data_IF_829967466276
#
_entry.id   IF_829967466276
#
_cell.length_a   1.000
_cell.length_b   1.000
_cell.length_c   1.000
_cell.angle_alpha   90.00
_cell.angle_beta   90.00
_cell.angle_gamma   90.00
#
_symmetry.space_group_name_H-M   'P 1'
#
loop_
_entity.id
_entity.type
_entity.pdbx_description
1 polymer ?
#
# COMPACT_ATOMS: atom_id res chain seq x y z
N UNK A 1 15.71 6.48 -6.55
CA UNK A 1 16.18 7.38 -5.95
C UNK A 1 15.11 8.38 -5.69
N UNK A 2 14.77 8.02 -4.52
CA UNK A 2 14.01 8.72 -3.53
C UNK A 2 14.55 10.15 -3.75
N UNK A 3 13.72 11.21 -4.41
CA UNK A 3 14.33 12.71 -4.35
C UNK A 3 13.32 13.37 -3.58
N UNK A 4 12.07 13.02 -3.01
CA UNK A 4 11.42 13.87 -2.42
C UNK A 4 10.69 12.68 -1.37
N UNK A 5 11.06 12.93 0.24
CA UNK A 5 10.33 12.79 1.38
C UNK A 5 9.25 13.36 1.43
N UNK A 6 8.26 12.68 2.26
CA UNK A 6 6.57 13.56 3.28
C UNK A 6 7.17 13.21 4.60
N UNK A 7 6.33 14.23 5.31
CA UNK A 7 6.50 14.08 6.79
C UNK A 7 5.65 14.80 7.01
N UNK A 8 5.46 14.61 8.63
CA UNK A 8 4.43 15.74 9.08
C UNK A 8 5.14 16.43 10.01
N UNK A 9 5.24 17.67 10.39
CA UNK A 9 5.69 18.58 11.35
C UNK A 9 4.21 19.00 12.14
N UNK A 10 4.46 18.35 13.43
CA UNK A 10 3.28 18.78 14.18
C UNK A 10 1.87 18.47 12.99
N UNK A 11 0.37 19.26 12.69
CA UNK A 11 -0.39 18.76 11.88
C UNK A 11 -0.12 19.13 10.32
N UNK A 12 0.80 19.55 10.11
CA UNK A 12 1.13 20.15 8.52
C UNK A 12 2.47 18.72 8.07
N UNK A 13 1.45 18.55 6.84
CA UNK A 13 2.30 17.77 6.06
C UNK A 13 2.96 18.58 5.02
N UNK A 14 4.82 17.80 5.23
CA UNK A 14 5.77 18.79 4.37
C UNK A 14 6.26 17.91 3.86
N UNK A 15 7.11 18.04 2.31
CA UNK A 15 7.87 17.80 1.36
C UNK A 15 9.29 18.08 1.18
N UNK A 16 10.13 17.71 1.52
CA UNK A 16 11.82 17.90 1.69
C UNK A 16 12.09 17.27 0.07
N UNK A 17 13.29 17.89 -0.31
CA UNK A 17 14.14 17.29 -1.42
C UNK A 17 15.22 16.94 -0.83
N UNK A 18 15.38 15.56 -0.68
CA UNK A 18 16.71 14.96 -0.44
C UNK A 18 17.76 15.33 -0.72
N UNK A 19 17.94 16.11 -1.76
CA UNK A 19 19.27 16.47 -3.01
C UNK A 19 19.51 17.90 -2.16
N UNK A 20 18.59 18.55 -2.15
CA UNK A 20 18.35 20.26 -2.06
C UNK A 20 18.85 20.63 -0.38
N UNK A 21 17.87 19.81 0.08
CA UNK A 21 17.18 19.82 1.43
C UNK A 21 16.10 21.47 1.43
N UNK A 22 15.52 21.39 0.18
CA UNK A 22 14.67 22.46 0.10
C UNK A 22 13.05 21.82 0.61
N UNK A 23 12.58 22.54 1.28
CA UNK A 23 11.23 21.85 2.15
C UNK A 23 10.57 22.90 1.70
N UNK A 24 8.65 22.03 0.96
CA UNK A 24 7.93 23.07 0.92
C UNK A 24 6.32 22.16 1.60
N UNK A 25 5.96 23.07 2.04
CA UNK A 25 4.50 22.92 2.96
C UNK A 25 3.31 22.46 1.91
N UNK A 26 2.49 21.25 2.22
CA UNK A 26 1.32 21.57 1.36
C UNK A 26 0.28 22.04 1.88
N UNK A 27 -0.23 22.81 1.31
CA UNK A 27 -1.53 23.91 1.51
C UNK A 27 -2.51 23.01 1.58
N UNK A 28 -3.68 23.14 2.77
CA UNK A 28 -4.95 22.50 2.63
C UNK A 28 -5.77 23.64 2.94
N UNK A 29 -7.07 23.26 2.99
CA UNK A 29 -8.35 24.83 3.12
C UNK A 29 -8.15 24.21 4.63
N UNK A 30 -9.00 25.40 5.65
CA UNK A 30 -9.50 25.47 6.88
C UNK A 30 -9.84 24.30 7.14
N UNK A 31 -9.76 23.80 8.57
CA UNK A 31 -10.30 22.07 8.60
C UNK A 31 -10.22 21.39 8.45
N UNK A 32 -9.71 21.10 7.12
CA UNK A 32 -8.75 19.39 6.25
C UNK A 32 -7.89 19.38 7.34
N UNK A 33 -7.57 17.81 7.00
CA UNK A 33 -6.84 16.80 7.31
C UNK A 33 -6.37 16.38 6.58
N UNK A 34 -5.15 15.15 6.66
CA UNK A 34 -4.56 14.31 5.92
C UNK A 34 -4.91 12.92 6.82
N UNK A 35 -6.15 12.56 6.01
CA UNK A 35 -6.45 11.23 6.41
C UNK A 35 -5.80 9.71 6.05
N UNK A 36 -4.76 10.34 4.97
CA UNK A 36 -4.02 9.34 4.24
C UNK A 36 -2.99 9.45 3.22
N UNK A 37 -2.17 9.35 2.96
CA UNK A 37 -1.07 9.73 1.84
C UNK A 37 -0.14 8.86 1.07
N UNK A 38 -0.02 8.61 -0.14
CA UNK A 38 0.79 8.21 -1.21
C UNK A 38 1.40 8.44 -2.01
N UNK A 39 2.69 7.91 -2.19
CA UNK A 39 3.49 8.50 -3.25
C UNK A 39 3.31 7.37 -4.57
N UNK A 40 2.92 8.03 -5.84
CA UNK A 40 2.83 6.88 -6.85
C UNK A 40 4.58 6.88 -7.16
N UNK A 41 4.68 5.30 -8.16
CA UNK A 41 5.97 5.25 -8.04
C UNK A 41 6.40 5.82 -8.72
N UNK A 42 6.10 6.09 -10.11
CA UNK A 42 6.78 6.40 -11.31
C UNK A 42 6.73 8.21 -11.69
N UNK A 43 6.19 8.70 -10.41
CA UNK A 43 6.60 10.56 -10.83
C UNK A 43 6.32 10.93 -8.94
N UNK A 44 6.58 12.58 -9.39
CA UNK A 44 6.99 12.99 -7.83
C UNK A 44 5.44 13.80 -7.99
N UNK A 45 4.56 13.01 -7.37
CA UNK A 45 3.38 13.01 -7.36
C UNK A 45 2.45 12.14 -5.99
N UNK A 46 2.28 12.42 -5.29
CA UNK A 46 1.55 12.22 -3.99
C UNK A 46 -0.42 11.99 -4.06
N UNK A 47 -0.75 10.82 -3.63
CA UNK A 47 -2.19 11.06 -3.73
C UNK A 47 -2.35 11.12 -2.13
N UNK A 48 -3.51 11.86 -1.92
CA UNK A 48 -3.90 12.80 -0.37
C UNK A 48 -5.50 12.08 -0.31
N UNK A 49 -5.66 11.66 0.86
CA UNK A 49 -7.43 11.49 0.83
C UNK A 49 -7.40 12.26 1.99
N UNK A 50 -8.20 13.32 1.92
CA UNK A 50 -8.52 14.78 2.83
C UNK A 50 -9.73 14.08 3.32
N UNK A 51 -9.92 14.81 4.96
CA UNK A 51 -10.65 14.69 6.08
C UNK A 51 -11.33 15.96 6.25
N UNK A 52 -12.29 15.88 6.18
CA UNK A 52 -13.44 17.48 6.89
C UNK A 52 -13.96 17.30 7.39
N UNK A 53 -14.04 17.50 9.33
CA UNK A 53 -14.90 17.10 10.00
C UNK A 53 -16.17 17.96 10.09
N UNK A 54 -17.71 17.08 9.80
CA UNK A 54 -18.73 17.74 9.31
C UNK A 54 -19.31 17.60 10.77
N UNK A 55 -20.61 18.58 10.73
CA UNK A 55 -22.05 17.83 11.93
C UNK A 55 -22.31 16.83 11.84
N UNK A 56 -22.20 16.13 10.90
CA UNK A 56 -23.13 14.89 10.75
C UNK A 56 -21.92 13.70 10.37
N UNK A 57 -20.45 13.86 10.59
CA UNK A 57 -19.53 12.84 10.23
C UNK A 57 -18.63 13.61 9.48
N UNK A 58 -17.90 12.87 9.14
CA UNK A 58 -16.39 13.18 8.36
C UNK A 58 -16.67 13.30 7.13
N UNK A 59 -16.30 14.30 5.92
CA UNK A 59 -16.33 14.05 4.04
C UNK A 59 -14.92 13.57 3.90
N UNK A 60 -15.04 13.33 2.70
CA UNK A 60 -13.71 12.73 2.30
C UNK A 60 -13.49 12.95 0.96
N UNK A 61 -12.13 13.53 0.47
CA UNK A 61 -11.62 14.06 -0.96
C UNK A 61 -10.70 13.21 -1.01
N UNK A 62 -10.15 12.80 -2.41
CA UNK A 62 -9.03 12.19 -3.26
C UNK A 62 -8.56 13.70 -3.85
N UNK A 63 -7.19 13.45 -3.51
CA UNK A 63 -6.48 14.80 -4.41
C UNK A 63 -5.16 14.16 -4.88
N UNK A 64 -4.56 14.88 -5.59
CA UNK A 64 -2.98 14.40 -6.06
C UNK A 64 -2.14 15.96 -5.55
N UNK A 65 -1.35 15.88 -5.09
CA UNK A 65 -0.17 17.00 -5.25
C UNK A 65 1.35 16.59 -5.80
N UNK A 66 1.42 17.37 -6.70
CA UNK A 66 2.48 17.63 -7.78
C UNK A 66 3.67 18.18 -7.21
N UNK A 67 4.78 17.52 -7.06
CA UNK A 67 5.55 18.33 -5.85
C UNK A 67 6.37 18.96 -6.84
N UNK A 68 6.99 18.86 -8.32
CA UNK A 68 7.72 19.54 -8.93
C UNK A 68 6.89 20.49 -9.43
N UNK A 69 5.55 20.94 -9.76
CA UNK A 69 4.50 22.01 -10.37
C UNK A 69 4.14 22.46 -8.74
N UNK A 70 3.80 22.24 -7.75
CA UNK A 70 3.77 22.79 -6.31
C UNK A 70 2.39 22.73 -6.27
N UNK A 71 1.57 21.98 -6.86
CA UNK A 71 0.11 22.11 -7.16
C UNK A 71 -1.03 20.84 -6.53
N UNK A 72 -2.02 21.08 -5.87
CA UNK A 72 -2.48 19.93 -5.50
C UNK A 72 -3.75 20.05 -6.36
N UNK A 73 -4.35 19.35 -6.64
CA UNK A 73 -5.71 19.00 -7.80
C UNK A 73 -6.54 18.14 -7.06
N UNK A 74 -7.83 18.37 -6.87
CA UNK A 74 -8.96 17.69 -6.76
C UNK A 74 -9.49 16.46 -7.95
N UNK A 75 -9.40 15.03 -6.97
CA UNK A 75 -9.51 14.24 -7.66
C UNK A 75 -10.96 13.78 -7.71
N UNK A 76 -11.43 13.60 -6.52
CA UNK A 76 -12.95 12.93 -6.23
C UNK A 76 -12.96 13.30 -4.85
N UNK A 77 -15.24 13.72 -4.76
CA UNK A 77 -15.17 13.45 -3.54
C UNK A 77 -15.45 11.87 -3.23
N UNK A 78 -15.10 11.55 -1.65
CA UNK A 78 -15.36 10.06 -1.80
C UNK A 78 -16.53 10.07 -0.84
N UNK A 79 -17.60 9.13 -1.49
CA UNK A 79 -18.84 8.98 -0.90
C UNK A 79 -19.28 7.66 -0.75
N UNK A 80 -19.05 7.44 0.76
CA UNK A 80 -19.48 6.24 1.22
C UNK A 80 -20.64 6.31 2.77
N UNK A 81 -21.53 4.92 2.92
CA UNK A 81 -22.43 5.35 3.81
C UNK A 81 -21.68 5.15 4.90
N UNK A 82 -20.94 5.09 5.39
CA UNK A 82 -20.32 4.98 7.11
C UNK A 82 -19.75 6.11 6.96
N UNK A 83 -20.14 7.27 7.91
CA UNK A 83 -19.62 8.56 8.43
C UNK A 83 -18.29 8.59 9.35
N UNK A 84 -17.97 7.50 9.71
CA UNK A 84 -17.03 7.05 10.88
C UNK A 84 -16.04 6.64 10.56
N UNK A 85 -15.82 6.06 8.88
CA UNK A 85 -14.88 5.60 7.97
C UNK A 85 -13.63 6.48 8.18
N UNK A 86 -12.74 5.10 7.76
CA UNK A 86 -11.02 6.49 7.41
C UNK A 86 -10.61 5.57 6.66
N UNK A 87 -9.71 6.27 5.98
CA UNK A 87 -8.95 5.65 4.69
C UNK A 87 -7.50 5.06 5.48
N UNK A 88 -7.39 4.00 5.07
CA UNK A 88 -6.40 2.67 5.77
C UNK A 88 -5.20 2.66 4.10
N UNK A 89 -5.52 2.70 3.36
CA UNK A 89 -4.46 2.90 2.18
C UNK A 89 -5.34 3.34 0.94
N UNK A 90 -3.96 3.80 -0.23
CA UNK A 90 -4.16 3.76 -1.55
C UNK A 90 -3.09 3.03 -2.05
N UNK A 91 -3.60 2.21 -3.36
CA UNK A 91 -3.35 1.91 -4.07
C UNK A 91 -3.14 2.31 -5.67
N UNK A 92 -2.37 2.46 -6.25
CA UNK A 92 -2.84 3.56 -7.31
C UNK A 92 -1.68 2.49 -8.54
N UNK A 93 -2.27 2.18 -9.87
CA UNK A 93 -1.57 1.78 -11.32
C UNK A 93 -1.20 2.82 -11.96
N UNK A 94 -0.47 3.19 -12.00
CA UNK A 94 -0.10 4.09 -13.47
C UNK A 94 -0.61 3.72 -14.64
N UNK A 95 -0.39 2.53 -15.21
CA UNK A 95 -0.12 1.98 -16.17
C UNK A 95 -1.69 1.57 -16.26
N UNK A 96 -2.35 1.69 -15.81
CA UNK A 96 -3.93 1.19 -15.82
C UNK A 96 -4.89 2.45 -15.43
N UNK A 97 -3.85 3.27 -14.90
CA UNK A 97 -4.39 4.68 -14.49
C UNK A 97 -5.76 4.65 -13.42
N UNK A 98 -6.17 3.70 -12.88
CA UNK A 98 -6.83 3.17 -12.27
C UNK A 98 -6.10 3.72 -10.11
N UNK A 99 -7.07 3.56 -9.37
CA UNK A 99 -6.54 3.90 -7.77
C UNK A 99 -7.78 3.33 -7.14
N UNK A 100 -7.11 2.42 -6.06
CA UNK A 100 -7.82 1.75 -5.07
C UNK A 100 -7.96 2.39 -3.95
N UNK A 101 -8.60 2.56 -3.19
CA UNK A 101 -8.83 3.52 -1.75
C UNK A 101 -9.14 2.35 -0.95
N UNK A 102 -8.67 1.81 0.17
CA UNK A 102 -9.19 0.84 1.53
C UNK A 102 -9.11 2.10 2.49
N UNK A 103 -10.74 1.47 3.28
CA UNK A 103 -11.26 2.08 4.15
C UNK A 103 -11.82 1.51 5.20
N UNK A 104 -11.61 1.44 6.51
CA UNK A 104 -11.64 1.30 7.37
C UNK A 104 -12.86 1.30 7.81
N UNK A 105 -14.01 0.87 8.09
CA UNK A 105 -15.83 1.09 8.17
C UNK A 105 -16.03 0.62 9.96
N UNK A 106 -17.08 1.40 10.22
CA UNK A 106 -17.23 0.95 12.21
C UNK A 106 -17.89 -0.58 12.02
N UNK A 107 -17.13 -1.13 13.09
CA UNK A 107 -17.42 -2.55 13.47
C UNK A 107 -16.29 -2.96 13.24
N UNK A 108 -14.90 -3.08 12.78
CA UNK A 108 -13.88 -3.75 12.29
C UNK A 108 -13.99 -3.91 11.04
N UNK A 109 -14.77 -3.67 10.12
CA UNK A 109 -15.26 -4.02 8.86
C UNK A 109 -14.51 -2.97 7.87
N UNK A 110 -13.60 -3.28 6.91
CA UNK A 110 -13.04 -2.79 5.56
C UNK A 110 -13.98 -2.77 4.22
N UNK A 111 -13.76 -1.90 3.69
CA UNK A 111 -14.44 -1.49 1.82
C UNK A 111 -13.21 -1.47 1.20
N UNK A 112 -13.43 -1.70 0.18
CA UNK A 112 -12.37 -1.07 -0.99
C UNK A 112 -13.58 -0.42 -2.08
N UNK A 113 -12.62 0.80 -2.51
CA UNK A 113 -13.18 1.71 -3.59
C UNK A 113 -12.27 1.62 -4.97
N UNK A 114 -12.61 1.52 -5.88
CA UNK A 114 -12.40 1.55 -7.72
C UNK A 114 -12.48 2.89 -8.14
N UNK A 115 -11.57 4.02 -8.45
CA UNK A 115 -11.90 5.22 -9.08
C UNK A 115 -10.88 4.85 -10.12
N UNK A 116 -11.50 4.94 -11.72
CA UNK A 116 -11.16 5.34 -12.15
C UNK A 116 -10.42 6.37 -13.08
N UNK A 117 -9.46 7.19 -14.03
CA UNK A 117 -9.01 8.45 -14.94
C UNK A 117 -10.55 9.04 -15.04
N UNK A 118 -11.58 8.60 -15.67
CA UNK A 118 -12.67 9.81 -15.74
C UNK A 118 -13.57 9.91 -14.57
N UNK A 119 -12.84 9.42 -13.21
CA UNK A 119 -13.23 9.65 -11.63
C UNK A 119 -14.48 8.91 -11.37
N UNK A 120 -14.95 7.69 -11.96
CA UNK A 120 -16.08 6.82 -11.45
C UNK A 120 -15.57 6.53 -10.34
N UNK A 121 -16.14 5.87 -9.26
CA UNK A 121 -16.33 5.32 -7.94
C UNK A 121 -16.87 4.05 -8.01
N UNK A 122 -16.65 2.83 -7.67
CA UNK A 122 -17.52 2.02 -7.57
C UNK A 122 -17.13 1.35 -6.20
N UNK A 123 -17.49 0.52 -5.29
CA UNK A 123 -17.27 -0.24 -4.25
C UNK A 123 -16.74 -1.63 -4.94
N UNK A 124 -15.98 -2.18 -4.65
CA UNK A 124 -15.33 -3.47 -5.28
C UNK A 124 -15.47 -4.68 -4.53
N UNK A 125 -16.23 -5.60 -4.97
CA UNK A 125 -16.46 -7.07 -4.30
C UNK A 125 -15.53 -8.07 -4.20
N UNK A 126 -15.68 -7.64 -2.71
CA UNK A 126 -14.59 -8.92 -1.85
C UNK A 126 -14.74 -10.10 -1.17
N UNK A 127 -14.54 -10.98 -1.06
CA UNK A 127 -14.49 -12.46 0.34
C UNK A 127 -14.43 -12.10 0.92
N UNK A 128 -13.79 -11.00 1.77
CA UNK A 128 -13.40 -10.63 2.77
C UNK A 128 -14.10 -9.36 3.69
N UNK A 129 -14.34 -9.68 4.88
CA UNK A 129 -15.11 -8.71 5.77
C UNK A 129 -13.93 -7.96 6.18
N UNK A 130 -12.97 -8.52 6.80
CA UNK A 130 -11.37 -7.40 7.45
C UNK A 130 -10.38 -7.73 6.51
N UNK A 131 -10.07 -6.53 5.40
CA UNK A 131 -8.89 -6.73 4.70
C UNK A 131 -7.74 -5.76 5.67
N UNK A 132 -6.77 -7.31 5.33
CA UNK A 132 -5.67 -6.80 5.52
C UNK A 132 -4.90 -5.58 4.55
N UNK A 133 -3.60 -5.77 4.55
CA UNK A 133 -3.12 -5.62 3.25
C UNK A 133 -3.50 -5.56 1.47
N UNK A 134 -3.40 -4.88 0.86
CA UNK A 134 -3.46 -4.33 -0.47
C UNK A 134 -2.45 -4.04 -1.28
N UNK A 135 -2.80 -4.71 -2.34
CA UNK A 135 -1.46 -4.39 -3.55
C UNK A 135 -2.20 -4.46 -4.56
N UNK A 136 -2.09 -3.68 -5.83
CA UNK A 136 -2.35 -3.60 -6.89
C UNK A 136 -1.63 -4.45 -7.40
N UNK A 137 -1.99 -4.58 -8.78
CA UNK A 137 -1.43 -5.56 -10.35
C UNK A 137 -0.81 -4.50 -11.04
N UNK A 138 -0.10 -4.29 -11.28
CA UNK A 138 0.68 -2.99 -12.27
C UNK A 138 0.18 -3.11 -13.27
N UNK A 139 0.03 -4.00 -14.09
CA UNK A 139 -1.07 -4.52 -15.54
C UNK A 139 -2.04 -4.86 -16.26
N UNK A 140 -2.60 -5.11 -14.65
CA UNK A 140 -4.11 -5.53 -14.82
C UNK A 140 -4.80 -4.91 -14.04
N UNK A 141 -6.22 -4.47 -14.30
CA UNK A 141 -7.40 -3.69 -13.24
C UNK A 141 -7.66 -4.88 -12.11
N UNK A 142 -6.37 -5.44 -11.04
CA UNK A 142 -6.79 -6.26 -10.62
C UNK A 142 -6.08 -6.02 -8.97
N UNK A 143 -6.68 -6.29 -8.01
CA UNK A 143 -6.10 -6.17 -6.64
C UNK A 143 -5.46 -7.31 -6.32
N UNK A 144 -4.68 -7.75 -5.20
CA UNK A 144 -4.26 -8.56 -4.38
C UNK A 144 -4.37 -8.06 -3.12
N UNK A 145 -5.46 -8.88 -2.05
CA UNK A 145 -6.12 -8.46 -0.06
C UNK A 145 -5.69 -9.78 0.16
N UNK A 146 -5.29 -9.10 1.72
CA UNK A 146 -5.63 -10.25 2.61
C UNK A 146 -7.14 -10.28 3.48
N UNK A 147 -7.56 -11.41 3.56
CA UNK A 147 -8.67 -11.49 4.62
C UNK A 147 -7.90 -11.96 5.81
N UNK A 148 -7.94 -10.73 6.85
CA UNK A 148 -7.61 -11.21 8.06
C UNK A 148 -8.28 -11.88 8.90
N UNK A 149 -9.13 -12.95 8.69
CA UNK A 149 -10.84 -13.47 9.30
C UNK A 149 -9.95 -14.85 9.18
N UNK A 150 -9.92 -15.08 7.93
CA UNK A 150 -9.89 -16.20 7.70
C UNK A 150 -8.32 -16.96 7.18
N UNK A 151 -7.47 -16.04 6.97
CA UNK A 151 -5.58 -15.88 6.71
C UNK A 151 -5.69 -16.38 5.53
N UNK A 152 -6.18 -15.69 4.21
CA UNK A 152 -6.25 -16.10 2.97
C UNK A 152 -6.00 -14.82 2.60
N UNK A 153 -5.47 -14.89 0.87
CA UNK A 153 -5.33 -14.43 0.12
C UNK A 153 -5.59 -14.27 -1.27
N UNK A 154 -6.63 -13.53 -1.77
CA UNK A 154 -7.17 -13.44 -2.89
C UNK A 154 -7.09 -11.98 -3.87
N UNK A 155 -7.32 -12.40 -5.03
CA UNK A 155 -7.87 -11.60 -6.50
C UNK A 155 -8.68 -11.38 -6.51
N UNK A 156 -8.65 -9.91 -6.67
CA UNK A 156 -10.45 -9.45 -7.34
C UNK A 156 -10.46 -10.12 -8.70
N UNK A 157 -12.32 -10.31 -9.20
CA UNK A 157 -12.46 -11.01 -9.46
C UNK A 157 -12.38 -13.01 -9.88
N UNK A 158 -11.81 -13.06 -8.81
CA UNK A 158 -11.58 -14.62 -8.44
C UNK A 158 -12.53 -14.93 -6.81
N UNK A 159 -13.54 -16.16 -6.87
CA UNK A 159 -14.27 -16.18 -5.64
C UNK A 159 -13.36 -17.12 -4.69
N UNK A 160 -12.65 -18.43 -5.39
CA UNK A 160 -10.98 -19.02 -4.82
C UNK A 160 -10.24 -17.91 -4.03
N UNK A 161 -9.12 -17.95 -3.00
CA UNK A 161 -8.17 -17.91 -2.20
C UNK A 161 -7.10 -18.96 -3.21
N UNK A 162 -5.73 -17.55 -3.23
CA UNK A 162 -4.56 -18.25 -3.65
C UNK A 162 -4.62 -19.52 -3.05
N UNK A 163 -4.48 -20.54 -3.69
CA UNK A 163 -3.96 -21.91 -3.07
C UNK A 163 -1.92 -21.60 -3.24
N UNK A 164 -1.14 -22.18 -1.94
CA UNK A 164 -0.66 -21.49 -1.56
C UNK A 164 0.09 -23.07 -0.87
N UNK A 165 0.11 -23.97 -1.74
CA UNK A 165 0.79 -25.13 -0.97
C UNK A 165 1.53 -25.01 -0.07
N UNK A 166 1.19 -26.01 1.19
CA UNK A 166 1.59 -25.89 2.40
C UNK A 166 1.85 -24.36 3.54
N UNK A 167 1.19 -23.45 2.87
CA UNK A 167 1.28 -22.39 3.84
C UNK A 167 -0.18 -22.32 4.33
N UNK A 168 -0.04 -22.19 5.80
CA UNK A 168 -1.35 -22.32 6.79
C UNK A 168 -1.56 -20.95 6.84
N UNK A 169 -1.22 -19.87 6.81
CA UNK A 169 -0.67 -18.34 7.55
C UNK A 169 -0.60 -17.55 6.38
N UNK A 170 -0.88 -17.42 5.19
CA UNK A 170 -0.22 -16.19 4.11
C UNK A 170 -0.53 -15.14 4.74
N UNK A 171 0.89 -14.12 4.57
CA UNK A 171 0.52 -12.81 4.45
C UNK A 171 1.03 -12.29 3.30
N UNK A 172 0.35 -11.18 2.85
CA UNK A 172 0.70 -10.25 1.40
C UNK A 172 1.86 -9.50 1.80
N UNK A 173 3.28 -9.72 1.39
CA UNK A 173 4.12 -8.61 1.65
C UNK A 173 3.75 -7.65 0.07
N UNK A 174 3.96 -7.98 -0.76
CA UNK A 174 4.13 -6.92 -2.08
C UNK A 174 3.43 -7.78 -3.72
N UNK A 175 3.71 -6.77 -4.76
CA UNK A 175 3.67 -6.93 -5.79
C UNK A 175 4.57 -6.45 -6.56
N UNK A 176 5.05 -6.75 -7.62
CA UNK A 176 5.99 -6.14 -8.51
C UNK A 176 5.40 -5.47 -9.85
N UNK A 177 7.00 -5.14 -10.24
CA UNK A 177 6.50 -4.65 -11.68
C UNK A 177 6.22 -5.42 -12.72
N UNK A 178 6.66 -6.48 -12.46
CA UNK A 178 6.45 -7.73 -13.45
C UNK A 178 5.04 -8.79 -12.73
N UNK A 179 4.29 -7.91 -12.33
CA UNK A 179 3.17 -8.81 -11.66
C UNK A 179 3.65 -10.05 -10.74
N UNK A 180 4.37 -9.87 -10.11
CA UNK A 180 4.54 -11.30 -9.29
C UNK A 180 4.07 -10.98 -7.82
N UNK A 181 3.67 -11.48 -7.09
CA UNK A 181 3.16 -11.36 -5.72
C UNK A 181 3.81 -12.35 -5.05
N UNK A 182 4.23 -11.53 -3.37
CA UNK A 182 5.30 -11.99 -2.81
C UNK A 182 4.41 -12.14 -1.65
N UNK A 183 4.23 -13.63 -1.17
CA UNK A 183 3.63 -14.03 0.10
C UNK A 183 4.81 -14.53 0.94
N UNK A 184 4.61 -14.18 2.62
CA UNK A 184 5.33 -14.40 3.39
C UNK A 184 4.70 -15.87 4.01
N UNK A 185 5.34 -16.76 4.73
CA UNK A 185 4.35 -17.82 5.79
C UNK A 185 4.50 -16.88 6.77
N UNK A 186 3.46 -16.71 7.54
CA UNK A 186 3.73 -16.10 9.26
C UNK A 186 3.44 -17.11 10.16
N UNK A 187 4.63 -17.38 10.84
CA UNK A 187 4.71 -18.26 12.50
C UNK A 187 4.84 -16.75 13.49
N UNK A 188 3.71 -17.00 14.28
CA UNK A 188 3.80 -15.78 15.48
C UNK A 188 4.50 -14.82 15.09
N UNK A 189 3.70 -14.09 14.32
CA UNK A 189 4.00 -12.58 13.83
C UNK A 189 5.34 -12.19 13.14
N UNK A 190 5.89 -13.48 12.72
CA UNK A 190 7.16 -13.43 12.30
C UNK A 190 7.16 -14.26 10.72
N UNK A 191 7.78 -13.85 9.40
CA UNK A 191 7.70 -14.63 8.75
C UNK A 191 9.53 -15.26 8.39
N UNK A 192 9.51 -16.26 8.12
CA UNK A 192 11.12 -17.13 7.80
C UNK A 192 11.29 -17.28 6.09
N UNK A 193 9.92 -17.42 5.65
CA UNK A 193 9.95 -17.70 3.94
C UNK A 193 9.02 -16.76 3.37
N UNK A 194 9.90 -16.29 2.39
CA UNK A 194 8.74 -16.01 1.09
C UNK A 194 8.54 -16.52 -0.10
N UNK A 195 7.33 -17.07 -0.71
CA UNK A 195 6.63 -17.42 -1.83
C UNK A 195 6.29 -16.49 -2.28
N UNK A 196 6.96 -16.26 -3.83
CA UNK A 196 6.79 -15.57 -5.17
C UNK A 196 6.72 -16.21 -6.32
N UNK A 197 5.65 -15.44 -6.91
CA UNK A 197 5.70 -15.95 -8.94
C UNK A 197 4.41 -15.07 -9.23
N UNK A 198 4.20 -15.66 -10.80
CA UNK A 198 2.76 -15.07 -11.12
C UNK A 198 1.84 -16.11 -10.70
N UNK A 199 0.37 -15.04 -10.07
CA UNK A 199 -0.78 -15.73 -10.16
C UNK A 199 -2.08 -15.60 -11.19
N UNK A 200 -1.19 -16.08 -12.62
CA UNK A 200 -2.79 -16.04 -13.47
C UNK A 200 -2.87 -17.24 -13.65
N UNK A 201 -4.54 -17.15 -13.54
CA UNK A 201 -5.33 -18.22 -13.78
C UNK A 201 -5.24 -19.62 -13.13
N UNK A 202 -5.14 -20.18 -12.24
CA UNK A 202 -5.18 -21.69 -12.08
C UNK A 202 -4.21 -22.01 -12.03
N UNK A 203 -2.97 -21.34 -12.05
CA UNK A 203 -1.59 -22.49 -12.04
C UNK A 203 -0.83 -21.26 -11.21
N UNK A 204 -0.38 -21.71 -9.43
CA UNK A 204 0.19 -20.76 -8.91
C UNK A 204 1.53 -21.32 -9.14
N UNK A 205 3.03 -20.83 -9.93
CA UNK A 205 3.88 -21.45 -10.05
C UNK A 205 4.93 -20.49 -9.00
N UNK A 206 4.74 -20.94 -7.76
CA UNK A 206 5.39 -19.97 -6.70
C UNK A 206 6.86 -20.69 -6.34
N UNK A 207 8.49 -19.96 -6.40
CA UNK A 207 8.86 -20.36 -5.96
C UNK A 207 9.44 -19.82 -4.38
N UNK A 208 10.12 -20.63 -3.59
CA UNK A 208 10.22 -19.83 -2.46
C UNK A 208 11.54 -19.71 -2.19
N UNK A 209 11.79 -18.63 -1.26
CA UNK A 209 12.88 -17.91 -0.67
C UNK A 209 12.69 -17.97 0.77
N UNK A 210 14.21 -18.73 1.20
CA UNK A 210 14.37 -18.70 2.81
C UNK A 210 15.04 -16.68 3.00
N UNK A 211 14.52 -16.41 4.01
CA UNK A 211 15.58 -15.35 4.74
C UNK A 211 16.57 -15.24 5.60
N UNK A 212 16.89 -16.63 5.93
CA UNK A 212 17.97 -17.16 6.88
C UNK A 212 17.35 -17.10 8.59
N UNK A 213 16.64 -16.23 8.93
CA UNK A 213 15.86 -15.36 10.17
C UNK A 213 14.32 -15.17 10.22
N UNK A 214 13.76 -15.61 10.79
CA UNK A 214 12.41 -14.76 11.54
C UNK A 214 11.91 -13.37 11.73
N UNK A 215 11.53 -12.80 10.68
CA UNK A 215 11.18 -11.44 11.28
C UNK A 215 10.16 -10.83 11.02
N UNK A 216 10.18 -9.92 11.59
CA UNK A 216 8.66 -8.90 11.59
C UNK A 216 7.81 -8.71 10.06
N UNK A 217 6.82 -8.85 10.10
CA UNK A 217 6.23 -8.50 8.14
C UNK A 217 6.87 -7.11 7.87
N UNK A 218 6.48 -6.24 8.84
CA UNK A 218 6.77 -4.77 8.25
C UNK A 218 8.49 -3.95 8.07
N UNK A 219 9.08 -5.54 8.58
CA UNK A 219 10.24 -5.14 8.37
C UNK A 219 10.91 -5.35 6.53
N UNK A 220 10.00 -6.41 6.25
CA UNK A 220 10.34 -6.96 4.78
C UNK A 220 10.27 -5.72 3.49
N UNK A 221 10.78 -5.35 2.95
CA UNK A 221 10.75 -4.62 1.40
C UNK A 221 10.98 -5.12 0.50
N UNK A 222 10.12 -5.29 -0.44
CA UNK A 222 10.23 -5.74 -1.97
C UNK A 222 10.38 -4.56 -3.05
N UNK A 223 11.12 -4.42 -3.79
CA UNK A 223 11.33 -3.45 -4.80
C UNK A 223 10.66 -3.23 -5.92
N UNK A 224 10.35 -2.94 -6.98
CA UNK A 224 9.52 -3.05 -7.39
C UNK A 224 10.03 -4.03 -8.96
N UNK A 225 11.39 -4.28 -8.88
CA UNK A 225 12.08 -5.13 -9.56
C UNK A 225 12.46 -6.69 -9.17
N UNK A 226 11.44 -6.78 -7.76
CA UNK A 226 11.55 -8.09 -7.20
C UNK A 226 12.37 -8.05 -5.94
N UNK A 227 13.31 -7.45 -5.72
CA UNK A 227 14.97 -7.35 -5.02
C UNK A 227 14.01 -7.42 -3.59
N UNK A 228 13.93 -8.35 -2.54
CA UNK A 228 13.93 -8.32 -1.28
C UNK A 228 14.73 -7.94 -0.06
N UNK A 229 14.44 -6.95 0.73
CA UNK A 229 15.24 -6.17 1.41
C UNK A 229 14.81 -6.55 2.64
N UNK A 230 15.51 -6.84 4.19
CA UNK A 230 15.05 -6.53 5.31
C UNK A 230 15.73 -6.23 6.34
N UNK A 231 15.08 -5.22 6.67
CA UNK A 231 15.14 -3.44 7.48
C UNK A 231 15.83 -4.55 9.24
N UNK A 232 16.75 -4.21 9.62
CA UNK A 232 16.86 -4.51 11.33
C UNK A 232 17.44 -3.03 11.75
N UNK A 233 16.21 -2.23 12.46
CA UNK A 233 16.24 -1.38 12.87
C UNK A 233 17.13 -1.21 14.22
N UNK A 234 17.45 -2.25 14.65
CA UNK A 234 18.02 -2.57 16.09
C UNK A 234 19.59 -2.46 15.52
N UNK A 235 20.36 -2.88 14.49
CA UNK A 235 21.56 -2.59 13.84
C UNK A 235 21.68 -1.27 12.82
N UNK A 236 20.21 -0.69 12.95
CA UNK A 236 20.37 0.17 11.60
C UNK A 236 20.91 0.12 10.30
N UNK A 237 20.46 -1.40 9.78
CA UNK A 237 20.99 -1.96 8.74
C UNK A 237 19.60 -2.59 7.91
N UNK A 238 19.79 -2.10 6.36
CA UNK A 238 19.00 -2.78 5.42
C UNK A 238 19.48 -3.77 4.86
N UNK A 239 19.05 -5.02 4.97
CA UNK A 239 20.09 -6.43 4.11
C UNK A 239 19.33 -6.72 2.77
N UNK A 240 19.93 -6.45 1.23
CA UNK A 240 19.05 -7.79 0.70
C UNK A 240 19.72 -9.09 0.33
N UNK A 241 18.58 -9.42 0.31
CA UNK A 241 18.61 -10.93 0.30
C UNK A 241 19.15 -11.79 -0.09
N UNK A 242 19.37 -11.62 -1.52
CA UNK A 242 19.40 -12.65 -2.35
C UNK A 242 21.01 -12.20 -2.65
N UNK A 243 22.09 -10.99 -2.24
CA UNK A 243 23.28 -11.02 -2.28
C UNK A 243 23.89 -10.78 -1.04
N UNK A 244 22.85 -10.43 -0.30
CA UNK A 244 23.61 -10.77 1.39
C UNK A 244 24.39 -8.92 1.63
N UNK A 245 24.35 -8.37 0.62
CA UNK A 245 24.51 -7.21 0.92
C UNK A 245 24.17 -5.97 2.19
N UNK A 246 24.55 -5.15 2.76
CA UNK A 246 24.22 -4.54 3.64
C UNK A 246 24.43 -3.24 3.59
N UNK A 247 23.20 -2.46 3.85
CA UNK A 247 23.22 -0.99 3.89
C UNK A 247 23.11 -0.49 5.65
N UNK A 248 24.13 0.28 5.46
CA UNK A 248 24.21 0.78 6.86
C UNK A 248 23.63 2.31 6.88
N UNK A 249 22.37 2.67 7.47
CA UNK A 249 22.23 4.21 8.10
C UNK A 249 22.17 4.62 9.37
N UNK A 250 22.63 5.49 9.54
CA UNK A 250 22.31 6.33 10.92
C UNK A 250 21.17 6.64 10.93
N UNK A 251 20.07 6.19 11.54
CA UNK A 251 19.06 6.81 11.76
C UNK A 251 18.62 6.69 13.13
N UNK A 252 17.65 7.78 13.60
CA UNK A 252 17.33 7.75 15.43
C UNK A 252 15.98 8.22 14.87
#
# INVERSE_FOLDING_TARGET
NARYLAYYDGDVLKVINTKTGEEKKVDFEDGVQVSFYKWLPDRNRMLIAEKEAGKKGSSFKLAYYDVDKDVKEDIKELDWADSKAEVEDIQASPLTNIIYVKVANSGKRSSIYWINIMKEMKKVDTMAYMIGKIKVVPHEDKLVYEDLTHHRIYITGQDEPLDINGVNNPSLIAVDDEDRVYIGETQDDKISKIYYGSVKEGRNSLQAIDLGTAVDKDAIYVSSQGKIYINDNLKGVVREVASGKEYIYQGR
#
